data_IF_976658725478
#
_entry.id   IF_976658725478
#
_cell.length_a   1.000
_cell.length_b   1.000
_cell.length_c   1.000
_cell.angle_alpha   90.00
_cell.angle_beta   90.00
_cell.angle_gamma   90.00
#
_symmetry.space_group_name_H-M   'P 1'
#
loop_
_entity.id
_entity.type
_entity.pdbx_description
1 polymer ?
#
# COMPACT_ATOMS: atom_id res chain seq x y z
N UNK A 1 -10.55 3.51 -7.30
CA UNK A 1 -10.67 2.02 -7.38
C UNK A 1 -11.09 1.12 -5.92
N UNK A 2 -11.24 0.14 -6.52
CA UNK A 2 -12.11 -0.89 -4.67
C UNK A 2 -11.21 -1.97 -4.79
N UNK A 3 -11.39 -2.43 -3.53
CA UNK A 3 -10.39 -3.45 -3.33
C UNK A 3 -11.54 -4.71 -3.65
N UNK A 4 -10.80 -5.82 -4.36
CA UNK A 4 -11.11 -6.91 -5.02
C UNK A 4 -10.49 -8.36 -4.44
N UNK A 5 -9.49 -7.82 -4.12
CA UNK A 5 -8.80 -9.15 -2.71
C UNK A 5 -7.87 -8.40 -1.83
N UNK A 6 -7.84 -8.93 -0.73
CA UNK A 6 -6.48 -9.07 0.45
C UNK A 6 -6.10 -9.97 0.88
N UNK A 7 -5.28 -10.62 -0.41
CA UNK A 7 -4.70 -11.95 0.28
C UNK A 7 -3.92 -11.36 1.96
N UNK A 8 -3.81 -12.68 2.21
CA UNK A 8 -2.96 -12.49 3.79
C UNK A 8 -1.30 -12.48 2.93
N UNK A 9 -0.99 -12.39 1.98
CA UNK A 9 0.44 -11.99 1.89
C UNK A 9 1.07 -10.33 1.43
N UNK A 10 0.52 -9.31 2.33
CA UNK A 10 0.53 -7.92 2.31
C UNK A 10 0.60 -6.98 0.88
N UNK A 11 -0.44 -7.95 0.36
CA UNK A 11 -0.69 -7.83 -1.32
C UNK A 11 -1.93 -7.23 -1.39
N UNK A 12 -2.46 -6.07 -1.82
CA UNK A 12 -4.12 -5.66 -2.57
C UNK A 12 -4.00 -5.80 -3.83
N UNK A 13 -5.20 -6.58 -3.96
CA UNK A 13 -5.60 -6.72 -5.80
C UNK A 13 -6.74 -5.37 -5.65
N UNK A 14 -6.82 -4.67 -6.82
CA UNK A 14 -7.62 -3.70 -6.60
C UNK A 14 -8.65 -4.01 -8.36
N UNK A 15 -9.97 -3.51 -8.21
CA UNK A 15 -11.28 -3.99 -9.37
C UNK A 15 -10.14 -3.58 -10.90
N UNK A 16 -9.44 -2.87 -11.02
CA UNK A 16 -8.63 -3.25 -12.50
C UNK A 16 -7.53 -3.98 -12.73
N UNK A 17 -7.73 -5.02 -11.79
CA UNK A 17 -6.43 -5.89 -11.62
C UNK A 17 -5.10 -5.49 -11.20
N UNK A 18 -4.72 -4.17 -10.75
CA UNK A 18 -3.30 -4.05 -10.70
C UNK A 18 -3.13 -4.36 -9.04
N UNK A 19 -2.13 -5.04 -8.88
CA UNK A 19 -1.40 -5.69 -7.79
C UNK A 19 -0.34 -4.63 -6.86
N UNK A 20 -0.52 -4.47 -5.21
CA UNK A 20 0.25 -3.47 -4.99
C UNK A 20 0.74 -4.39 -3.51
N UNK A 21 2.04 -4.57 -3.35
CA UNK A 21 2.69 -4.53 -1.81
C UNK A 21 2.25 -3.49 -1.13
N UNK A 22 1.78 -4.04 0.21
CA UNK A 22 2.02 -2.72 1.61
C UNK A 22 3.33 -2.46 1.63
N UNK A 23 3.53 -1.00 2.56
CA UNK A 23 4.61 -0.97 2.77
C UNK A 23 4.36 -1.90 4.68
N UNK A 24 5.62 -2.45 5.15
CA UNK A 24 5.34 -3.41 6.10
C UNK A 24 5.02 -2.35 7.80
N UNK A 25 5.09 -1.13 7.68
CA UNK A 25 4.75 -0.08 8.67
C UNK A 25 3.67 0.64 8.33
N UNK A 26 2.88 0.24 6.96
CA UNK A 26 1.32 0.76 7.14
C UNK A 26 -0.11 -0.26 7.31
N UNK A 27 0.70 -1.53 7.73
CA UNK A 27 0.07 -2.44 7.72
C UNK A 27 -1.18 -2.90 8.95
N UNK A 28 -1.37 -1.71 9.72
CA UNK A 28 -1.82 -1.55 10.97
C UNK A 28 -2.90 -0.90 10.61
N UNK A 29 -2.84 0.41 9.04
CA UNK A 29 -3.77 1.44 8.81
C UNK A 29 -4.79 0.23 7.82
N UNK A 30 -4.14 -0.72 7.03
CA UNK A 30 -5.10 -1.38 5.91
C UNK A 30 -6.16 -2.69 6.61
N UNK A 31 -5.88 -2.82 7.80
CA UNK A 31 -6.91 -3.72 8.50
C UNK A 31 -7.94 -3.39 8.49
N UNK A 32 -8.20 -1.81 8.81
CA UNK A 32 -9.30 -1.14 8.76
C UNK A 32 -10.06 -0.80 7.40
N UNK A 33 -9.56 -1.32 6.50
CA UNK A 33 -10.29 -1.43 4.74
C UNK A 33 -10.90 -2.24 4.49
N UNK A 34 -12.41 -2.23 3.96
CA UNK A 34 -13.43 -3.13 3.32
C UNK A 34 -13.76 -3.40 2.00
N UNK A 35 -13.80 -4.16 1.27
CA UNK A 35 -14.19 -4.45 0.09
C UNK A 35 -14.30 -3.25 -0.59
N UNK A 36 -15.42 -2.86 -0.03
CA UNK A 36 -16.43 -1.31 -0.39
C UNK A 36 -15.11 -0.18 -0.30
N UNK A 37 -14.57 -0.30 0.45
CA UNK A 37 -13.21 1.23 0.46
C UNK A 37 -12.90 0.87 -1.08
N UNK A 38 -13.58 2.76 -0.97
CA UNK A 38 -12.93 3.61 -2.22
C UNK A 38 -11.16 3.98 -2.17
N UNK A 39 -10.26 3.46 -3.18
CA UNK A 39 -8.91 4.02 -2.98
C UNK A 39 -8.65 4.69 -4.33
N UNK A 40 -8.22 5.76 -4.20
CA UNK A 40 -7.21 6.11 -5.12
C UNK A 40 -5.68 6.05 -5.50
N UNK A 41 -5.06 6.06 -5.93
CA UNK A 41 -3.61 5.59 -6.40
C UNK A 41 -2.74 7.35 -6.70
N UNK A 42 -2.09 7.67 -6.12
CA UNK A 42 -1.05 8.66 -6.27
C UNK A 42 0.83 8.23 -6.47
N UNK A 43 0.87 8.86 -7.46
CA UNK A 43 2.48 8.48 -7.59
C UNK A 43 3.23 8.96 -5.94
N UNK A 44 4.11 7.99 -6.11
CA UNK A 44 4.87 9.05 -5.11
C UNK A 44 6.15 9.41 -5.24
N UNK A 45 6.91 10.42 -4.29
CA UNK A 45 8.17 10.88 -5.03
C UNK A 45 8.96 10.78 -3.80
N UNK A 46 8.90 9.23 -3.09
CA UNK A 46 10.45 8.89 -2.42
C UNK A 46 10.70 7.86 -2.75
N UNK A 47 11.97 7.84 -2.19
CA UNK A 47 12.53 6.99 -3.21
C UNK A 47 12.67 5.40 -2.85
N UNK A 48 11.96 5.29 -2.00
CA UNK A 48 11.61 3.80 -1.26
C UNK A 48 10.52 3.01 -2.15
N UNK A 49 9.41 3.87 -1.54
CA UNK A 49 7.75 3.69 -2.61
C UNK A 49 7.66 4.54 -3.94
N UNK A 50 7.14 3.52 -4.39
CA UNK A 50 6.47 3.74 -6.19
C UNK A 50 5.27 4.68 -6.00
N UNK A 51 4.33 4.32 -5.07
CA UNK A 51 2.79 4.77 -5.27
C UNK A 51 2.48 4.94 -3.75
N UNK A 52 1.45 5.03 -3.29
CA UNK A 52 0.34 5.65 -2.38
C UNK A 52 -1.15 5.52 -2.57
N UNK A 53 -1.15 4.34 -1.85
CA UNK A 53 -3.22 4.23 -1.74
C UNK A 53 -3.51 5.07 -0.74
N UNK A 54 -4.72 5.65 -1.01
CA UNK A 54 -5.49 6.89 -0.25
C UNK A 54 -6.74 6.29 -0.26
N UNK A 55 -7.33 6.20 1.10
CA UNK A 55 -8.58 5.67 1.00
C UNK A 55 -9.66 7.18 1.54
N UNK A 56 -10.65 7.05 0.10
CA UNK A 56 -11.65 8.24 -0.09
C UNK A 56 -12.28 8.73 0.88
N UNK A 57 -12.65 7.56 1.96
CA UNK A 57 -13.72 7.83 2.73
C UNK A 57 -12.45 8.88 4.21
N UNK A 58 -11.72 8.04 4.73
CA UNK A 58 -10.81 8.82 6.18
C UNK A 58 -9.65 9.69 5.83
N UNK A 59 -9.24 9.43 4.35
CA UNK A 59 -8.10 10.20 3.97
C UNK A 59 -6.75 9.37 4.50
N UNK A 60 -6.93 7.93 4.93
CA UNK A 60 -6.18 7.37 5.35
C UNK A 60 -5.27 7.00 3.75
N UNK A 61 -3.70 7.12 4.21
CA UNK A 61 -2.69 6.61 3.11
C UNK A 61 -1.69 5.58 3.34
N UNK A 62 -1.71 4.54 2.38
CA UNK A 62 -0.17 3.41 2.90
C UNK A 62 -0.07 3.32 1.32
N UNK A 63 1.96 3.55 1.84
CA UNK A 63 2.43 3.41 0.80
C UNK A 63 2.24 1.76 0.17
N UNK A 64 2.93 2.09 -1.01
CA UNK A 64 2.79 1.09 -2.30
C UNK A 64 4.00 0.32 -2.96
N UNK A 65 4.24 -0.80 -3.14
CA UNK A 65 4.97 -0.96 -4.73
C UNK A 65 4.57 -2.17 -5.56
N UNK A 66 4.93 -1.89 -6.69
CA UNK A 66 4.24 -3.31 -7.49
C UNK A 66 4.47 -4.30 -7.20
N UNK A 67 3.16 -5.32 -7.01
CA UNK A 67 3.75 -6.96 -6.27
C UNK A 67 4.86 -7.71 -7.37
N UNK A 68 5.20 -7.13 -8.38
CA UNK A 68 6.52 -7.41 -9.12
C UNK A 68 7.89 -7.34 -8.56
N UNK A 69 7.83 -6.06 -7.63
CA UNK A 69 8.76 -6.03 -7.10
C UNK A 69 9.06 -6.25 -5.92
N UNK A 70 10.38 -5.48 -5.27
CA UNK A 70 10.68 -5.94 -4.01
C UNK A 70 11.08 -4.92 -3.01
N UNK A 71 10.74 -4.53 -1.94
CA UNK A 71 11.11 -3.38 -1.11
C UNK A 71 12.62 -3.46 -1.06
N UNK A 72 13.31 -2.19 -0.99
CA UNK A 72 14.93 -2.26 -0.82
C UNK A 72 15.17 -2.31 0.76
N UNK A 73 15.89 -3.52 1.17
CA UNK A 73 15.42 -3.98 2.57
C UNK A 73 16.75 -3.22 3.22
N UNK A 74 17.71 -2.66 2.85
CA UNK A 74 18.28 -1.56 3.86
C UNK A 74 17.60 -0.63 4.10
N UNK A 75 16.87 -0.08 2.93
CA UNK A 75 15.99 1.46 3.51
C UNK A 75 14.49 1.22 4.17
N UNK A 76 13.89 0.38 3.87
CA UNK A 76 12.78 -0.34 5.04
C UNK A 76 13.25 -0.42 6.36
N UNK A 77 14.05 -0.84 6.57
CA UNK A 77 14.89 -1.03 8.04
C UNK A 77 15.85 0.28 8.51
N UNK A 78 15.71 1.60 7.70
CA UNK A 78 15.78 2.68 7.88
C UNK A 78 14.88 3.85 8.18
N UNK A 79 13.86 3.11 7.52
CA UNK A 79 12.16 3.86 7.46
C UNK A 79 11.45 2.81 8.37
N UNK A 80 11.93 1.88 9.15
CA UNK A 80 11.47 1.49 10.27
C UNK A 80 11.79 2.41 11.34
N UNK A 81 13.29 2.09 11.34
CA UNK A 81 13.63 2.60 13.08
C UNK A 81 13.52 4.05 12.86
N UNK A 82 13.05 5.17 12.14
CA UNK A 82 12.43 6.65 12.88
C UNK A 82 11.63 6.69 12.86
N UNK A 83 10.20 5.46 13.41
CA UNK A 83 8.81 5.23 13.82
C UNK A 83 8.84 5.47 15.10
#
# INVERSE_FOLDING_TARGET
MKIQAHAESHVVELDDGSRWQIFPGDLAITLSWKPETTLHLEPSRDRVTSHVLVNATDRSRVRVIAATETWPAGDVKDALKDG
#
